data_IF_517174510702
#
_entry.id   IF_517174510702
#
_cell.length_a   1.000
_cell.length_b   1.000
_cell.length_c   1.000
_cell.angle_alpha   90.00
_cell.angle_beta   90.00
_cell.angle_gamma   90.00
#
_symmetry.space_group_name_H-M   'P 1'
#
loop_
_entity.id
_entity.type
_entity.pdbx_description
1 polymer ?
2 polymer ?
3 polymer ?
4 non-polymer ?
5 water ?
#
loop_
_entity_poly.entity_id
_entity_poly.type
_entity_poly.pdbx_seq_one_letter_code
_entity_poly.pdbx_strand_id
2 'polydeoxyribonucleotide' '(DA)(DG)(DA)(DT)(DT)(DG)(DT)(DG)(DG)(DA)(DT)(DT)(DG)(DA)(DG)(DA)' ?
3 'polydeoxyribonucleotide' '(DT)(DC)(DT)(DC)(DA)(DA)(DT)(DC)(DC)(DA)(DC)(DA)(DA)(DT)(DC)(DT)' ?
#
# COMPACT_ATOMS: atom_id res chain seq x y z
N UNK A 5 -3.94 5.08 -25.27
CA UNK A 5 -3.53 4.50 -23.99
C UNK A 5 -3.22 3.02 -24.17
N UNK A 6 -2.09 2.56 -23.65
CA UNK A 6 -1.70 1.17 -23.81
C UNK A 6 -1.66 0.51 -22.44
N UNK A 7 -2.75 -0.17 -22.12
CA UNK A 7 -2.88 -0.88 -20.87
C UNK A 7 -1.96 -2.09 -20.87
N UNK A 8 -1.26 -2.30 -19.75
CA UNK A 8 -0.37 -3.43 -19.59
C UNK A 8 -0.41 -3.85 -18.14
N UNK A 9 -0.39 -5.13 -17.86
CA UNK A 9 -0.14 -5.67 -16.53
C UNK A 9 1.33 -5.94 -16.34
N UNK A 10 1.80 -5.71 -15.13
CA UNK A 10 3.21 -5.86 -14.80
C UNK A 10 3.38 -6.97 -13.79
N UNK A 11 4.60 -7.53 -13.71
CA UNK A 11 4.89 -8.62 -12.74
C UNK A 11 5.16 -8.08 -11.34
N UNK A 12 4.16 -7.39 -10.81
CA UNK A 12 4.24 -6.78 -9.50
C UNK A 12 4.22 -7.85 -8.41
N UNK A 13 4.56 -7.49 -7.18
CA UNK A 13 4.49 -8.46 -6.10
C UNK A 13 3.07 -8.94 -5.91
N UNK A 14 2.89 -10.16 -5.39
CA UNK A 14 1.57 -10.80 -5.31
C UNK A 14 0.81 -10.39 -4.06
N UNK A 15 0.74 -9.08 -3.81
CA UNK A 15 -0.07 -8.50 -2.74
C UNK A 15 -0.78 -7.30 -3.32
N UNK A 16 -1.98 -7.05 -2.86
CA UNK A 16 -2.71 -5.88 -3.32
C UNK A 16 -1.95 -4.61 -2.96
N UNK A 17 -2.16 -3.55 -3.74
CA UNK A 17 -1.59 -2.27 -3.34
C UNK A 17 -2.14 -1.87 -1.98
N UNK A 18 -3.42 -2.13 -1.72
CA UNK A 18 -3.97 -1.83 -0.39
C UNK A 18 -3.11 -2.46 0.70
N UNK A 19 -2.83 -3.74 0.56
CA UNK A 19 -2.09 -4.47 1.60
C UNK A 19 -0.70 -3.89 1.79
N UNK A 20 -0.03 -3.56 0.71
CA UNK A 20 1.34 -3.04 0.84
C UNK A 20 1.35 -1.65 1.46
N UNK A 21 0.40 -0.80 1.07
CA UNK A 21 0.28 0.51 1.70
C UNK A 21 0.00 0.35 3.18
N UNK A 22 -0.96 -0.49 3.52
CA UNK A 22 -1.33 -0.68 4.92
C UNK A 22 -0.15 -1.18 5.72
N UNK A 23 0.64 -2.09 5.15
CA UNK A 23 1.80 -2.63 5.85
C UNK A 23 2.84 -1.55 6.12
N UNK A 24 3.18 -0.73 5.15
CA UNK A 24 4.19 0.28 5.40
C UNK A 24 3.69 1.31 6.40
N UNK A 25 2.41 1.72 6.31
CA UNK A 25 1.90 2.66 7.30
C UNK A 25 1.96 2.04 8.70
N UNK A 26 1.44 0.83 8.84
CA UNK A 26 1.31 0.25 10.18
C UNK A 26 2.66 -0.05 10.80
N UNK A 27 3.71 -0.18 10.00
CA UNK A 27 5.05 -0.49 10.50
C UNK A 27 5.93 0.73 10.57
N UNK A 28 5.34 1.94 10.45
CA UNK A 28 6.04 3.20 10.64
C UNK A 28 5.93 3.65 12.10
N UNK A 29 6.88 4.44 12.59
CA UNK A 29 6.87 4.76 14.02
C UNK A 29 5.61 5.40 14.55
N UNK A 30 5.00 6.29 13.80
CA UNK A 30 3.81 6.99 14.23
C UNK A 30 2.55 6.46 13.58
N UNK A 31 2.65 5.35 12.86
CA UNK A 31 1.52 4.76 12.14
C UNK A 31 0.85 5.81 11.24
N UNK A 32 1.67 6.61 10.60
CA UNK A 32 1.21 7.59 9.63
C UNK A 32 2.38 7.96 8.75
N UNK A 33 2.10 8.18 7.47
CA UNK A 33 3.13 8.50 6.49
C UNK A 33 2.54 9.43 5.44
N UNK A 34 3.33 10.36 4.93
CA UNK A 34 2.90 11.13 3.76
C UNK A 34 2.92 10.21 2.53
N UNK A 35 2.28 10.66 1.46
CA UNK A 35 2.36 9.92 0.19
C UNK A 35 3.80 9.72 -0.24
N UNK A 36 4.62 10.78 -0.18
CA UNK A 36 6.01 10.63 -0.60
C UNK A 36 6.72 9.54 0.19
N UNK A 37 6.48 9.52 1.50
CA UNK A 37 7.10 8.50 2.34
C UNK A 37 6.55 7.11 2.03
N UNK A 38 5.26 6.98 1.79
CA UNK A 38 4.69 5.68 1.40
C UNK A 38 5.38 5.16 0.16
N UNK A 39 5.50 6.02 -0.85
CA UNK A 39 6.11 5.58 -2.11
C UNK A 39 7.56 5.13 -1.88
N UNK A 40 8.31 5.87 -1.06
CA UNK A 40 9.69 5.48 -0.79
C UNK A 40 9.72 4.11 -0.07
N UNK A 41 8.87 3.93 0.91
CA UNK A 41 8.90 2.68 1.67
C UNK A 41 8.42 1.50 0.83
N UNK A 42 7.43 1.69 -0.02
CA UNK A 42 7.01 0.59 -0.90
C UNK A 42 8.15 0.19 -1.82
N UNK A 43 8.89 1.18 -2.31
CA UNK A 43 10.00 0.89 -3.21
C UNK A 43 11.03 -0.02 -2.55
N UNK A 44 11.17 0.02 -1.24
CA UNK A 44 12.10 -0.83 -0.55
C UNK A 44 11.60 -2.24 -0.36
N UNK A 45 10.30 -2.49 -0.56
CA UNK A 45 9.75 -3.81 -0.23
C UNK A 45 10.20 -4.88 -1.20
N UNK A 46 10.20 -4.55 -2.50
CA UNK A 46 10.48 -5.56 -3.52
C UNK A 46 11.27 -4.91 -4.65
N UNK A 47 12.24 -5.62 -5.28
CA UNK A 47 13.00 -5.00 -6.38
C UNK A 47 12.17 -4.54 -7.51
N UNK A 48 10.98 -5.14 -7.73
CA UNK A 48 10.14 -4.71 -8.83
C UNK A 48 9.95 -3.21 -8.77
N UNK A 49 9.71 -2.68 -7.55
CA UNK A 49 9.35 -1.27 -7.46
C UNK A 49 10.51 -0.33 -7.70
N UNK A 50 11.71 -0.86 -7.80
CA UNK A 50 12.88 -0.07 -8.15
C UNK A 50 13.15 -0.10 -9.65
N UNK A 51 12.39 -0.86 -10.42
CA UNK A 51 12.56 -0.93 -11.86
C UNK A 51 12.03 0.31 -12.55
N UNK A 52 12.08 0.26 -13.85
CA UNK A 52 11.83 1.45 -14.61
C UNK A 52 10.35 1.73 -14.82
N UNK A 53 9.46 0.77 -14.52
CA UNK A 53 8.03 1.08 -14.54
C UNK A 53 7.70 1.83 -13.25
N UNK A 54 7.15 3.01 -13.41
CA UNK A 54 6.84 3.88 -12.28
C UNK A 54 5.34 4.11 -12.09
N UNK A 55 4.49 3.49 -12.91
CA UNK A 55 3.06 3.74 -12.85
C UNK A 55 2.43 3.23 -11.56
N UNK A 56 3.11 2.31 -10.86
CA UNK A 56 2.65 1.85 -9.57
C UNK A 56 2.53 3.00 -8.59
N UNK A 57 3.32 4.06 -8.76
CA UNK A 57 3.22 5.20 -7.86
C UNK A 57 1.88 5.89 -7.99
N UNK A 58 1.37 5.96 -9.22
CA UNK A 58 0.04 6.48 -9.49
C UNK A 58 -1.01 5.53 -8.92
N UNK A 59 -0.83 4.22 -9.10
CA UNK A 59 -1.77 3.26 -8.52
C UNK A 59 -1.87 3.41 -7.01
N UNK A 60 -0.74 3.58 -6.33
CA UNK A 60 -0.77 3.78 -4.89
C UNK A 60 -1.55 5.02 -4.53
N UNK A 61 -1.29 6.14 -5.21
CA UNK A 61 -2.02 7.36 -4.93
C UNK A 61 -3.52 7.15 -5.12
N UNK A 62 -3.89 6.48 -6.20
CA UNK A 62 -5.29 6.20 -6.48
C UNK A 62 -5.93 5.41 -5.34
N UNK A 63 -5.23 4.39 -4.88
CA UNK A 63 -5.84 3.54 -3.88
C UNK A 63 -5.89 4.19 -2.50
N UNK A 64 -5.02 5.16 -2.17
CA UNK A 64 -5.19 5.89 -0.92
C UNK A 64 -6.55 6.56 -0.88
N UNK A 65 -6.95 7.16 -2.00
CA UNK A 65 -8.24 7.83 -2.03
C UNK A 65 -9.40 6.86 -2.23
N UNK A 66 -9.20 5.78 -2.95
CA UNK A 66 -10.32 4.92 -3.33
C UNK A 66 -10.76 3.98 -2.23
N UNK A 67 -9.89 3.57 -1.33
CA UNK A 67 -10.26 2.66 -0.26
C UNK A 67 -10.50 3.42 1.04
N UNK A 68 -11.63 3.13 1.66
CA UNK A 68 -12.07 3.81 2.87
C UNK A 68 -11.18 3.54 4.08
N UNK A 69 -10.39 2.46 4.06
CA UNK A 69 -9.50 2.19 5.18
C UNK A 69 -8.39 3.22 5.32
N UNK A 70 -8.09 3.97 4.27
CA UNK A 70 -7.04 4.98 4.35
C UNK A 70 -7.66 6.33 4.67
N UNK A 71 -7.15 6.96 5.70
CA UNK A 71 -7.72 8.18 6.24
C UNK A 71 -6.63 9.25 6.27
N UNK A 72 -6.88 10.35 5.59
CA UNK A 72 -5.97 11.46 5.54
C UNK A 72 -6.03 12.20 6.86
N UNK A 73 -4.87 12.56 7.39
CA UNK A 73 -4.72 13.36 8.59
C UNK A 73 -3.98 14.63 8.22
N UNK A 74 -4.57 15.78 8.51
CA UNK A 74 -4.00 17.03 8.02
C UNK A 74 -2.62 17.26 8.61
N UNK A 75 -1.68 17.64 7.75
CA UNK A 75 -0.36 18.05 8.22
C UNK A 75 -0.46 19.35 9.01
N UNK A 76 -1.31 20.25 8.57
CA UNK A 76 -1.56 21.54 9.24
C UNK A 76 -3.06 21.65 9.48
N UNK A 77 -3.53 21.52 10.72
CA UNK A 77 -4.99 21.50 10.96
C UNK A 77 -5.71 22.76 10.57
N UNK A 78 -5.02 23.89 10.51
CA UNK A 78 -5.64 25.13 10.07
C UNK A 78 -5.71 25.30 8.58
N UNK A 79 -5.17 24.34 7.81
CA UNK A 79 -5.17 24.37 6.35
C UNK A 79 -5.86 23.10 5.86
N UNK A 80 -7.19 23.05 5.93
CA UNK A 80 -7.88 21.84 5.47
C UNK A 80 -7.77 21.59 4.00
N UNK A 81 -7.38 22.58 3.20
CA UNK A 81 -7.12 22.38 1.79
C UNK A 81 -5.62 22.22 1.48
N UNK A 82 -4.75 22.20 2.50
CA UNK A 82 -3.36 21.94 2.27
C UNK A 82 -3.14 20.52 1.81
N UNK A 83 -1.98 20.29 1.23
CA UNK A 83 -1.60 19.00 0.67
C UNK A 83 -0.32 18.49 1.34
N UNK A 84 0.17 17.34 0.88
CA UNK A 84 1.28 16.71 1.57
C UNK A 84 0.90 16.22 2.96
N UNK A 85 -0.34 15.79 3.12
CA UNK A 85 -0.85 15.34 4.41
C UNK A 85 -0.33 13.95 4.76
N UNK A 86 -0.59 13.56 6.00
CA UNK A 86 -0.30 12.20 6.44
C UNK A 86 -1.47 11.28 6.12
N UNK A 87 -1.15 10.02 5.96
CA UNK A 87 -2.12 8.96 5.74
C UNK A 87 -1.98 7.92 6.84
N UNK A 88 -3.12 7.48 7.34
CA UNK A 88 -3.26 6.43 8.32
C UNK A 88 -4.12 5.32 7.75
N UNK A 89 -4.13 4.18 8.43
CA UNK A 89 -5.00 3.08 8.04
C UNK A 89 -5.80 2.65 9.25
N UNK A 90 -7.12 2.52 9.06
CA UNK A 90 -8.05 2.03 10.08
C UNK A 90 -8.26 0.55 9.79
N UNK A 91 -7.65 -0.32 10.60
CA UNK A 91 -7.67 -1.75 10.26
C UNK A 91 -9.07 -2.33 10.28
N UNK A 92 -9.99 -1.76 11.07
CA UNK A 92 -11.36 -2.23 11.15
C UNK A 92 -12.09 -2.03 9.84
N UNK A 93 -11.52 -1.24 8.93
CA UNK A 93 -12.13 -0.97 7.63
C UNK A 93 -11.52 -1.78 6.50
N UNK A 94 -10.48 -2.57 6.77
CA UNK A 94 -9.80 -3.31 5.70
C UNK A 94 -10.63 -4.52 5.30
N UNK A 95 -10.86 -4.77 4.01
CA UNK A 95 -11.42 -6.07 3.60
C UNK A 95 -10.36 -7.16 3.74
N UNK A 96 -10.59 -8.09 4.65
CA UNK A 96 -9.54 -9.00 5.07
C UNK A 96 -8.95 -9.78 3.90
N UNK A 97 -9.77 -10.17 2.94
CA UNK A 97 -9.23 -10.99 1.86
C UNK A 97 -8.19 -10.25 1.02
N UNK A 98 -8.23 -8.92 1.00
CA UNK A 98 -7.22 -8.14 0.27
C UNK A 98 -5.84 -8.21 0.89
N UNK A 99 -5.70 -8.81 2.07
CA UNK A 99 -4.40 -9.00 2.70
C UNK A 99 -3.79 -10.35 2.39
N UNK A 100 -4.50 -11.24 1.73
CA UNK A 100 -3.96 -12.54 1.36
C UNK A 100 -3.03 -12.42 0.17
N UNK A 101 -2.00 -13.26 0.14
CA UNK A 101 -1.19 -13.41 -1.06
C UNK A 101 -2.09 -13.74 -2.23
N UNK A 102 -1.83 -13.09 -3.36
CA UNK A 102 -2.57 -13.31 -4.57
C UNK A 102 -1.97 -14.48 -5.33
N UNK A 103 -2.83 -15.22 -6.03
CA UNK A 103 -2.38 -16.31 -6.89
C UNK A 103 -2.13 -15.74 -8.28
N UNK A 104 -0.91 -15.33 -8.55
CA UNK A 104 -0.49 -14.77 -9.81
C UNK A 104 0.73 -15.52 -10.31
N UNK A 105 1.13 -15.22 -11.54
CA UNK A 105 2.35 -15.84 -12.07
C UNK A 105 3.54 -15.58 -11.17
N UNK A 106 3.61 -14.40 -10.56
CA UNK A 106 4.74 -14.07 -9.70
C UNK A 106 4.76 -14.96 -8.46
N UNK A 107 3.62 -15.15 -7.80
CA UNK A 107 3.67 -16.03 -6.62
C UNK A 107 3.88 -17.50 -7.03
N UNK A 108 3.31 -17.94 -8.16
CA UNK A 108 3.50 -19.33 -8.59
C UNK A 108 4.95 -19.61 -8.95
N UNK A 109 5.69 -18.59 -9.42
CA UNK A 109 7.11 -18.75 -9.74
C UNK A 109 7.90 -19.12 -8.49
N UNK A 110 7.49 -18.65 -7.32
CA UNK A 110 8.29 -18.91 -6.12
C UNK A 110 7.48 -18.66 -4.84
N UNK A 111 6.69 -19.66 -4.44
CA UNK A 111 5.71 -19.43 -3.37
C UNK A 111 6.40 -19.14 -2.04
N UNK A 112 7.54 -19.80 -1.79
CA UNK A 112 8.16 -19.81 -0.47
C UNK A 112 8.72 -18.47 -0.04
N UNK A 113 8.95 -17.54 -0.98
CA UNK A 113 9.48 -16.24 -0.60
C UNK A 113 8.37 -15.26 -0.24
N UNK A 114 7.10 -15.67 -0.32
CA UNK A 114 5.97 -14.79 -0.08
C UNK A 114 5.10 -15.33 1.05
N UNK A 115 5.00 -14.57 2.13
CA UNK A 115 4.07 -14.90 3.19
C UNK A 115 2.67 -15.06 2.61
N UNK A 116 1.92 -16.04 3.14
CA UNK A 116 0.60 -16.30 2.61
C UNK A 116 -0.42 -15.22 2.95
N UNK A 117 -0.19 -14.44 4.01
CA UNK A 117 -1.14 -13.41 4.40
C UNK A 117 -0.39 -12.32 5.13
N UNK A 118 -0.75 -11.07 4.82
CA UNK A 118 -0.14 -9.92 5.49
C UNK A 118 -0.88 -9.46 6.73
N UNK A 119 -2.03 -10.07 7.02
CA UNK A 119 -2.75 -9.65 8.22
C UNK A 119 -1.90 -9.71 9.49
N UNK A 120 -1.01 -10.68 9.69
CA UNK A 120 -0.19 -10.67 10.93
C UNK A 120 0.71 -9.45 11.07
N UNK A 121 0.99 -8.73 9.99
CA UNK A 121 1.88 -7.56 10.01
C UNK A 121 1.12 -6.26 9.98
N UNK A 122 -0.20 -6.32 9.97
CA UNK A 122 -1.03 -5.13 9.89
C UNK A 122 -1.91 -4.97 11.11
N UNK A 123 -2.51 -6.05 11.56
CA UNK A 123 -3.32 -6.03 12.77
C UNK A 123 -2.44 -6.18 14.00
N UNK A 124 -2.84 -5.52 15.09
CA UNK A 124 -2.19 -5.62 16.40
C UNK A 124 -2.48 -6.96 17.05
#
# INVERSE_FOLDING_TARGET
GGKKKNYQRYPKPPYSYLAMIAMVIQNSPEKKLTLSEILKEISTLFPFFKGNYKGWRDSVRHNLSSYDCFVKVLKDPGKPQGKGNFWTVEVNRIPLELLKRQNTAVSRQDETIFAQDLAPYIFQG
#
